data_IF_069082826394
#
_entry.id   IF_069082826394
#
_cell.length_a   1.000
_cell.length_b   1.000
_cell.length_c   1.000
_cell.angle_alpha   90.00
_cell.angle_beta   90.00
_cell.angle_gamma   90.00
#
_symmetry.space_group_name_H-M   'P 1'
#
loop_
_entity.id
_entity.type
_entity.pdbx_description
1 polymer ?
#
# COMPACT_ATOMS: atom_id res chain seq x y z
N UNK A 1 4.29 -8.81 -23.07
CA UNK A 1 5.66 -8.13 -23.23
C UNK A 1 5.85 -7.28 -21.99
N UNK A 2 7.19 -7.32 -21.59
CA UNK A 2 7.48 -6.37 -20.46
C UNK A 2 7.93 -5.42 -21.26
N UNK A 3 7.11 -4.28 -21.06
CA UNK A 3 7.84 -2.57 -21.11
C UNK A 3 8.72 -2.21 -20.41
N UNK A 4 9.58 -1.12 -20.15
CA UNK A 4 10.81 -0.29 -19.55
C UNK A 4 10.01 0.10 -18.49
N UNK A 5 10.41 0.64 -17.51
CA UNK A 5 10.22 1.51 -16.18
C UNK A 5 9.60 2.82 -16.85
N UNK A 6 10.50 3.22 -17.58
CA UNK A 6 10.23 4.50 -18.47
C UNK A 6 8.97 4.95 -18.98
N UNK A 7 9.12 3.54 -19.44
CA UNK A 7 7.86 3.09 -20.89
C UNK A 7 6.30 3.44 -19.90
N UNK A 8 6.18 2.67 -18.56
CA UNK A 8 5.13 2.82 -17.58
C UNK A 8 5.27 3.81 -17.26
N UNK A 9 6.10 4.64 -16.80
CA UNK A 9 5.74 6.20 -16.25
C UNK A 9 5.43 6.97 -17.27
N UNK A 10 6.00 7.15 -18.77
CA UNK A 10 5.45 7.50 -19.59
C UNK A 10 3.73 7.03 -19.79
N UNK A 11 3.39 5.81 -19.27
CA UNK A 11 1.94 5.55 -19.71
C UNK A 11 0.55 5.66 -18.64
N UNK A 12 1.67 5.62 -17.81
CA UNK A 12 0.93 6.47 -16.12
C UNK A 12 1.08 7.88 -16.01
N UNK A 13 1.69 8.75 -16.82
CA UNK A 13 1.95 10.58 -16.61
C UNK A 13 1.30 10.74 -17.61
N UNK A 14 0.85 10.25 -18.68
CA UNK A 14 -0.13 9.96 -19.98
C UNK A 14 -1.50 10.14 -20.29
N UNK A 15 -1.59 8.78 -18.97
CA UNK A 15 -3.04 8.95 -18.00
C UNK A 15 -3.72 9.62 -17.61
N UNK A 16 -3.33 10.53 -17.02
CA UNK A 16 -3.77 11.73 -15.96
C UNK A 16 -4.22 12.21 -17.22
N UNK A 17 -4.17 12.60 -18.55
CA UNK A 17 -4.96 13.81 -19.76
C UNK A 17 -5.81 12.65 -20.31
N UNK A 18 -5.81 11.62 -20.23
CA UNK A 18 -6.80 10.50 -21.22
C UNK A 18 -8.44 10.02 -19.69
N UNK A 19 -9.22 10.27 -19.81
CA UNK A 19 -10.32 9.83 -19.18
C UNK A 19 -10.35 8.26 -19.31
N UNK A 20 -9.50 6.74 -18.75
CA UNK A 20 -9.65 5.48 -19.24
C UNK A 20 -9.47 5.44 -17.92
N UNK A 21 -10.83 4.80 -17.09
CA UNK A 21 -11.25 3.74 -16.48
C UNK A 21 -11.00 2.65 -16.94
N UNK A 22 -10.95 2.26 -18.60
CA UNK A 22 -10.68 1.11 -18.74
C UNK A 22 -9.37 0.66 -18.75
N UNK A 23 -8.19 1.32 -18.29
CA UNK A 23 -6.62 0.69 -18.01
C UNK A 23 -6.90 0.06 -16.86
N UNK A 24 -7.82 0.02 -15.68
CA UNK A 24 -7.51 -0.96 -14.44
C UNK A 24 -6.50 0.16 -13.76
N UNK A 25 -6.40 0.92 -13.69
CA UNK A 25 -5.50 1.75 -12.51
C UNK A 25 -6.25 2.67 -11.65
N UNK A 26 -6.59 2.61 -10.60
CA UNK A 26 -7.04 3.72 -9.86
C UNK A 26 -6.30 4.29 -9.51
N UNK A 27 -5.40 5.54 -9.79
CA UNK A 27 -5.14 6.47 -10.02
C UNK A 27 -6.24 7.71 -9.46
N UNK A 28 -5.65 8.50 -8.31
CA UNK A 28 -6.81 9.47 -8.39
C UNK A 28 -6.43 10.33 -9.16
N UNK A 29 -7.28 11.19 -9.48
CA UNK A 29 -7.24 12.22 -10.87
C UNK A 29 -6.23 13.43 -10.30
N UNK A 30 -4.87 13.10 -10.38
CA UNK A 30 -3.96 14.41 -9.66
C UNK A 30 -4.16 15.31 -10.24
N UNK A 31 -4.41 16.37 -9.39
CA UNK A 31 -4.09 17.62 -9.87
C UNK A 31 -2.69 17.83 -10.36
N UNK A 32 -1.64 17.26 -10.16
CA UNK A 32 -0.26 17.61 -10.44
C UNK A 32 0.20 16.30 -9.96
N UNK A 33 1.04 15.80 -11.29
CA UNK A 33 2.28 14.49 -10.93
C UNK A 33 3.28 15.00 -11.75
N UNK A 34 4.67 14.72 -10.68
CA UNK A 34 6.30 15.26 -11.08
C UNK A 34 6.88 13.75 -11.28
N UNK A 35 7.27 13.75 -11.93
CA UNK A 35 8.30 12.70 -12.44
C UNK A 35 9.73 12.71 -11.66
N UNK A 36 10.27 11.58 -10.92
CA UNK A 36 11.76 12.08 -10.51
C UNK A 36 11.79 13.31 -9.69
N UNK A 37 10.93 13.22 -8.46
CA UNK A 37 10.87 14.35 -7.74
C UNK A 37 12.34 14.17 -6.51
N UNK A 38 13.45 14.59 -6.86
CA UNK A 38 14.35 14.27 -5.65
C UNK A 38 14.11 14.78 -4.36
N UNK A 39 14.43 13.80 -3.61
CA UNK A 39 13.95 14.00 -2.04
C UNK A 39 14.74 13.83 -1.33
N UNK A 40 16.54 13.94 -2.02
CA UNK A 40 17.69 14.29 -1.56
C UNK A 40 18.11 13.15 -1.23
N UNK A 41 18.88 12.43 0.21
CA UNK A 41 19.66 11.49 0.74
C UNK A 41 18.43 10.06 1.12
N UNK A 42 17.06 10.14 1.30
CA UNK A 42 16.21 8.94 1.04
C UNK A 42 15.77 9.02 -0.84
N UNK A 43 16.63 9.22 -1.61
CA UNK A 43 16.44 9.16 -3.08
C UNK A 43 15.08 9.58 -4.08
N UNK A 44 15.03 9.46 -4.84
CA UNK A 44 14.19 9.72 -6.06
C UNK A 44 13.17 8.23 -6.61
N UNK A 45 11.79 8.91 -6.00
CA UNK A 45 10.44 8.37 -6.31
C UNK A 45 10.32 8.28 -8.06
N UNK A 46 9.79 7.30 -8.74
CA UNK A 46 9.13 7.61 -10.02
C UNK A 46 8.67 8.71 -10.34
N UNK A 47 6.92 8.89 -9.63
CA UNK A 47 6.38 9.52 -9.49
C UNK A 47 5.68 10.13 -8.53
N UNK A 48 5.12 11.20 -8.37
CA UNK A 48 4.55 11.65 -7.01
C UNK A 48 3.34 12.91 -7.40
N UNK A 49 1.89 12.23 -6.99
CA UNK A 49 0.88 12.51 -7.49
C UNK A 49 0.03 13.74 -6.28
N UNK A 50 -0.39 14.67 -7.02
CA UNK A 50 -0.59 15.59 -5.79
C UNK A 50 -2.28 15.68 -5.84
N UNK A 51 -3.08 15.95 -4.89
CA UNK A 51 -4.18 16.24 -5.10
C UNK A 51 -4.64 17.51 -3.84
N UNK A 52 -5.06 18.77 -4.42
CA UNK A 52 -5.41 19.84 -3.21
C UNK A 52 -6.81 20.09 -3.24
N UNK A 53 -7.54 19.61 -1.70
CA UNK A 53 -8.59 20.69 -1.55
C UNK A 53 -8.66 21.90 -0.90
N UNK A 54 -9.36 22.66 -1.29
CA UNK A 54 -9.58 24.12 -0.96
C UNK A 54 -11.11 24.16 -0.05
N UNK A 55 -10.84 24.89 1.05
CA UNK A 55 -11.86 24.80 1.42
C UNK A 55 -12.19 26.79 2.12
N UNK A 56 -13.27 27.62 1.52
CA UNK A 56 -12.88 29.35 1.49
C UNK A 56 -11.61 29.51 0.97
N UNK A 57 -11.14 28.87 0.07
CA UNK A 57 -10.03 29.57 -0.63
C UNK A 57 -8.64 29.45 0.05
N UNK A 58 -9.02 28.72 1.06
CA UNK A 58 -7.90 27.76 1.54
C UNK A 58 -7.56 26.97 1.02
N UNK A 59 -6.13 26.28 0.90
CA UNK A 59 -5.55 24.74 0.97
C UNK A 59 -6.01 24.04 2.79
N UNK A 60 -7.09 23.40 2.34
CA UNK A 60 -7.73 22.24 3.25
C UNK A 60 -6.87 20.97 3.85
N UNK A 61 -7.01 20.67 2.14
CA UNK A 61 -6.49 19.46 2.10
C UNK A 61 -5.59 19.20 1.27
N UNK A 62 -3.89 18.12 1.54
CA UNK A 62 -3.66 17.31 0.45
C UNK A 62 -3.03 16.16 0.33
N UNK A 63 -3.68 15.63 -0.72
CA UNK A 63 -3.45 14.22 -0.78
C UNK A 63 -2.07 13.85 -1.96
N UNK A 64 -1.45 13.04 -1.54
CA UNK A 64 -0.25 12.36 -1.95
C UNK A 64 -0.05 11.41 -2.29
N UNK A 65 0.01 10.75 -3.42
CA UNK A 65 0.39 9.47 -3.72
C UNK A 65 2.01 9.16 -4.63
N UNK A 66 2.60 8.35 -3.79
CA UNK A 66 4.46 8.06 -4.37
C UNK A 66 4.15 6.81 -5.15
N UNK A 67 4.49 6.69 -6.33
CA UNK A 67 4.46 5.86 -6.98
C UNK A 67 5.95 5.13 -7.18
N UNK A 68 6.07 3.78 -6.64
CA UNK A 68 7.72 2.98 -7.19
C UNK A 68 7.22 2.32 -8.32
N UNK A 69 7.93 2.43 -9.62
CA UNK A 69 7.54 1.40 -10.61
C UNK A 69 8.77 -0.05 -10.94
N UNK A 70 8.46 -1.16 -11.09
CA UNK A 70 9.22 -2.25 -11.38
C UNK A 70 8.78 -2.41 -13.17
N UNK A 71 9.98 -2.90 -13.69
CA UNK A 71 10.06 -3.71 -14.62
C UNK A 71 9.93 -5.18 -15.03
N UNK A 72 10.14 -5.51 -13.57
CA UNK A 72 9.71 -7.06 -12.70
C UNK A 72 8.96 -7.16 -12.04
N UNK A 73 9.75 -8.06 -10.81
CA UNK A 73 8.57 -7.94 -9.74
C UNK A 73 8.77 -7.39 -8.38
N UNK A 74 7.49 -6.45 -8.33
CA UNK A 74 7.56 -5.68 -7.18
C UNK A 74 8.53 -6.60 -5.52
N UNK A 75 9.41 -6.32 -5.47
CA UNK A 75 10.07 -7.45 -4.68
C UNK A 75 9.84 -6.20 -3.05
N UNK A 76 10.97 -6.74 -2.16
CA UNK A 76 10.50 -6.17 -0.43
C UNK A 76 11.81 -5.36 -0.58
N UNK A 77 12.43 -5.10 -1.29
CA UNK A 77 13.41 -4.04 -1.75
C UNK A 77 12.33 -2.72 -2.37
N UNK A 78 11.64 -3.22 -2.95
CA UNK A 78 10.73 -1.99 -3.68
C UNK A 78 9.83 -1.51 -2.64
N UNK A 79 9.32 -2.18 -1.74
CA UNK A 79 8.61 -1.92 -0.30
C UNK A 79 9.15 -0.88 0.39
N UNK A 80 10.92 -1.50 0.57
CA UNK A 80 11.16 -0.51 1.28
C UNK A 80 11.83 0.66 0.78
N UNK A 81 11.74 0.78 -0.38
CA UNK A 81 12.30 2.08 -1.25
C UNK A 81 11.31 3.35 -1.01
N UNK A 82 9.48 2.46 -1.36
CA UNK A 82 8.53 3.67 -1.17
C UNK A 82 8.37 3.95 -0.14
N UNK A 83 8.39 3.03 1.02
CA UNK A 83 7.90 3.43 2.51
C UNK A 83 9.08 4.46 3.07
N UNK A 84 10.46 4.22 2.62
CA UNK A 84 11.44 5.72 2.86
C UNK A 84 11.07 6.79 2.61
N UNK A 85 10.63 6.55 0.96
CA UNK A 85 10.07 7.91 0.47
C UNK A 85 8.76 8.61 1.35
N UNK A 86 7.97 7.72 1.36
CA UNK A 86 6.47 7.89 2.06
C UNK A 86 7.03 8.67 3.72
N UNK A 87 8.38 8.33 4.46
CA UNK A 87 8.64 8.94 5.37
C UNK A 87 9.42 10.33 5.23
N UNK A 88 10.16 10.13 4.12
CA UNK A 88 10.73 12.05 3.61
C UNK A 88 9.77 12.55 3.72
N UNK A 89 8.63 12.34 2.96
CA UNK A 89 7.33 13.17 2.20
C UNK A 89 6.70 13.40 3.48
N UNK A 90 6.63 12.41 4.65
CA UNK A 90 5.98 12.91 6.09
C UNK A 90 6.43 14.40 6.85
N UNK A 91 7.95 13.61 7.01
CA UNK A 91 9.05 14.26 7.48
C UNK A 91 8.97 15.72 7.05
N UNK A 92 8.86 15.84 5.27
CA UNK A 92 8.85 17.63 4.91
C UNK A 92 7.59 18.26 5.13
N UNK A 93 6.08 17.53 5.34
CA UNK A 93 5.03 18.15 5.28
C UNK A 93 4.93 18.47 6.97
N UNK A 94 5.06 17.43 8.22
CA UNK A 94 5.54 18.06 9.33
C UNK A 94 6.54 19.44 9.35
N UNK A 95 7.59 19.14 9.09
CA UNK A 95 8.31 20.38 9.23
C UNK A 95 8.04 21.59 8.56
N UNK A 96 7.26 21.80 7.66
CA UNK A 96 7.19 22.73 7.06
C UNK A 96 5.86 23.53 7.65
N UNK A 97 6.04 24.95 7.94
CA UNK A 97 4.89 25.83 8.33
C UNK A 97 3.83 25.84 7.64
N UNK A 98 4.02 26.08 6.30
CA UNK A 98 2.84 25.80 5.52
C UNK A 98 1.66 25.23 5.64
N UNK A 99 2.27 24.06 5.61
CA UNK A 99 1.25 22.70 6.42
C UNK A 99 0.93 22.30 7.40
N UNK A 100 0.63 23.21 8.55
CA UNK A 100 0.57 23.18 10.15
C UNK A 100 -1.31 23.05 9.88
N UNK A 101 -1.98 23.98 9.28
CA UNK A 101 -2.85 23.81 10.15
C UNK A 101 -3.88 22.88 8.27
N UNK A 102 -3.15 21.87 7.76
CA UNK A 102 -3.26 21.31 6.29
C UNK A 102 -3.20 20.20 6.67
N UNK A 103 -4.86 19.39 6.48
CA UNK A 103 -4.44 17.92 6.79
C UNK A 103 -4.20 17.27 5.05
N UNK A 104 -2.92 16.16 5.91
CA UNK A 104 -2.37 15.39 4.66
C UNK A 104 -2.21 14.26 4.90
N UNK A 105 -2.52 13.42 3.58
CA UNK A 105 -2.49 12.38 3.30
C UNK A 105 -1.45 11.75 2.11
N UNK A 106 -0.76 10.61 3.03
CA UNK A 106 0.09 10.24 1.74
C UNK A 106 0.03 8.90 1.69
N UNK A 107 -0.49 8.31 0.58
CA UNK A 107 -0.41 7.17 -0.09
C UNK A 107 0.99 6.67 -1.20
N UNK A 108 1.18 5.43 -1.04
CA UNK A 108 2.01 4.53 -1.83
C UNK A 108 1.90 3.64 -2.97
N UNK A 109 2.07 3.54 -4.27
CA UNK A 109 1.52 2.83 -4.89
C UNK A 109 3.00 1.64 -5.57
N UNK A 110 2.91 0.58 -5.26
CA UNK A 110 3.89 -0.03 -6.22
C UNK A 110 3.25 -0.47 -7.17
N UNK A 111 3.88 -0.53 -8.36
CA UNK A 111 3.21 -1.25 -9.49
C UNK A 111 4.41 -2.04 -10.42
N UNK A 112 4.44 -3.59 -10.49
CA UNK A 112 5.15 -4.31 -11.99
C UNK A 112 4.51 -4.87 -12.40
N UNK A 113 5.15 -5.98 -12.96
CA UNK A 113 5.11 -6.72 -13.97
C UNK A 113 4.52 -8.24 -13.10
N UNK A 114 4.76 -8.15 -11.72
CA UNK A 114 4.43 -9.62 -10.86
C UNK A 114 4.74 -8.79 -9.57
N UNK A 115 4.19 -9.39 -8.24
CA UNK A 115 4.42 -9.02 -6.97
C UNK A 115 4.81 -10.63 -6.29
N UNK A 116 6.21 -10.05 -5.74
CA UNK A 116 6.86 -11.15 -4.57
C UNK A 116 5.59 -11.87 -4.09
N UNK A 117 5.28 -13.04 -3.78
CA UNK A 117 4.74 -14.01 -3.29
C UNK A 117 4.95 -14.35 -1.77
N UNK A 118 6.55 -13.89 -1.59
CA UNK A 118 6.96 -14.48 -0.54
C UNK A 118 5.95 -13.80 0.91
N UNK A 119 5.95 -14.51 2.10
CA UNK A 119 5.51 -14.14 3.36
C UNK A 119 5.67 -12.83 4.12
N UNK A 120 7.24 -12.61 3.85
CA UNK A 120 7.59 -11.05 4.66
C UNK A 120 7.03 -10.17 3.36
N UNK A 121 7.14 -10.33 2.40
CA UNK A 121 6.13 -9.00 1.52
C UNK A 121 4.90 -9.37 1.77
N UNK A 122 4.10 -10.39 1.54
CA UNK A 122 2.68 -10.10 1.70
C UNK A 122 2.53 -9.80 2.75
N UNK A 123 2.93 -10.44 4.13
CA UNK A 123 3.07 -9.78 5.57
C UNK A 123 2.92 -8.14 5.69
N UNK A 124 4.08 -8.25 5.04
CA UNK A 124 4.67 -6.43 5.46
C UNK A 124 3.81 -5.76 4.51
N UNK A 125 3.40 -5.71 3.47
CA UNK A 125 2.10 -5.22 2.60
C UNK A 125 0.84 -5.21 2.69
N UNK A 126 0.28 -6.35 3.62
CA UNK A 126 -0.76 -5.89 4.49
C UNK A 126 -1.23 -5.03 5.45
N UNK A 127 -0.09 -4.76 6.22
CA UNK A 127 0.31 -3.98 7.53
C UNK A 127 -0.13 -1.95 7.18
N UNK A 128 0.78 -2.33 5.62
CA UNK A 128 1.32 -1.46 5.29
C UNK A 128 0.01 -0.63 4.40
N UNK A 129 -0.38 0.74 4.75
CA UNK A 129 -0.75 1.57 3.51
C UNK A 129 -0.32 1.50 1.92
N UNK A 130 -0.40 0.58 1.47
CA UNK A 130 0.02 0.55 0.36
C UNK A 130 -1.11 -0.04 -0.81
N UNK A 131 -0.81 0.63 -2.41
CA UNK A 131 -1.70 0.12 -3.34
C UNK A 131 -0.31 -1.12 -4.14
N UNK A 132 -1.22 -2.64 -4.60
CA UNK A 132 -0.32 -2.99 -5.36
C UNK A 132 -0.89 -3.23 -6.49
N UNK A 133 -0.38 -3.40 -7.81
CA UNK A 133 -0.78 -3.24 -8.90
C UNK A 133 0.30 -4.76 -9.64
N UNK A 134 0.03 -5.06 -10.60
CA UNK A 134 0.45 -5.82 -11.68
C UNK A 134 0.21 -5.14 -13.00
N UNK A 135 0.89 -5.24 -13.64
CA UNK A 135 0.84 -4.83 -15.53
C UNK A 135 0.83 -5.39 -16.57
N UNK A 136 0.32 -5.21 -17.27
CA UNK A 136 0.20 -6.07 -18.91
C UNK A 136 -0.02 -5.79 -19.89
N UNK A 137 1.19 -5.52 -20.77
CA UNK A 137 1.14 -4.90 -21.94
C UNK A 137 -0.16 -5.75 -22.90
N UNK A 138 -0.79 -5.26 -23.62
CA UNK A 138 -2.01 -5.47 -24.44
C UNK A 138 -2.02 -5.31 -25.69
N UNK A 139 -2.63 -5.04 -27.14
CA UNK A 139 -2.87 -4.58 -28.24
C UNK A 139 -3.43 -3.08 -27.78
N UNK A 140 -4.42 -2.85 -26.81
CA UNK A 140 -5.02 -1.53 -26.68
C UNK A 140 -4.01 -0.86 -26.09
N UNK A 141 -2.80 -1.21 -25.18
CA UNK A 141 -2.40 -0.32 -23.82
C UNK A 141 -2.11 -1.43 -23.09
N UNK A 142 -2.17 -0.62 -21.61
CA UNK A 142 -1.16 -1.19 -20.51
C UNK A 142 -2.54 -1.39 -19.76
N UNK A 143 -3.18 -2.78 -19.32
CA UNK A 143 -4.00 -2.64 -18.23
C UNK A 143 -3.50 -3.19 -17.26
N UNK A 144 -3.85 -2.22 -16.13
CA UNK A 144 -3.50 -2.60 -14.08
C UNK A 144 -3.94 -3.63 -13.99
N UNK A 145 -3.86 -4.36 -12.95
CA UNK A 145 -4.78 -5.27 -12.08
C UNK A 145 -4.10 -4.87 -10.44
N UNK A 146 -5.42 -4.48 -9.67
CA UNK A 146 -4.79 -3.60 -8.44
C UNK A 146 -4.84 -5.51 -7.64
N UNK A 147 -3.70 -5.80 -6.48
CA UNK A 147 -3.46 -7.31 -5.54
C UNK A 147 -4.43 -6.47 -4.07
N UNK A 148 -4.74 -7.29 -3.83
CA UNK A 148 -5.38 -7.04 -2.65
C UNK A 148 -4.66 -8.23 -1.88
N UNK A 149 -3.60 -7.77 -0.92
CA UNK A 149 -2.76 -8.56 -0.43
C UNK A 149 -3.26 -8.91 1.17
N UNK A 150 -4.40 -7.98 1.42
CA UNK A 150 -5.50 -9.02 2.52
C UNK A 150 -5.68 -10.73 2.04
N UNK A 151 -5.97 -11.15 0.87
CA UNK A 151 -6.72 -12.13 0.25
C UNK A 151 -5.19 -13.19 0.31
N UNK A 152 -4.04 -12.99 0.82
CA UNK A 152 -3.13 -14.09 0.50
C UNK A 152 -3.24 -15.11 1.69
N UNK A 153 -3.59 -16.16 1.76
CA UNK A 153 -3.34 -17.03 2.34
C UNK A 153 -2.05 -17.82 1.97
N UNK A 154 -1.26 -18.24 2.43
CA UNK A 154 0.09 -19.21 2.48
C UNK A 154 -0.76 -20.13 2.28
N UNK A 155 -0.27 -20.95 0.94
CA UNK A 155 -0.79 -22.21 0.27
C UNK A 155 -0.43 -23.43 1.51
N UNK A 156 0.54 -23.14 2.08
CA UNK A 156 0.65 -24.06 3.38
C UNK A 156 0.83 -23.41 4.79
N UNK A 157 -0.30 -23.22 5.37
CA UNK A 157 -0.32 -22.99 6.66
C UNK A 157 0.51 -24.00 7.42
N UNK A 158 1.33 -24.98 7.18
CA UNK A 158 2.03 -25.68 8.03
C UNK A 158 3.38 -25.21 8.00
N UNK A 159 4.08 -24.65 7.02
CA UNK A 159 5.50 -23.84 7.16
C UNK A 159 4.94 -22.24 7.57
N UNK A 160 5.34 -22.86 9.08
CA UNK A 160 6.22 -21.95 10.17
C UNK A 160 5.44 -20.81 10.77
N UNK A 161 4.28 -20.18 10.27
CA UNK A 161 4.12 -18.69 10.87
C UNK A 161 3.49 -18.43 11.95
N UNK A 162 3.13 -19.89 12.68
CA UNK A 162 2.42 -19.29 14.26
C UNK A 162 3.09 -19.98 15.25
N UNK A 163 3.57 -21.19 14.69
CA UNK A 163 4.33 -21.66 15.33
C UNK A 163 3.20 -22.45 16.83
N UNK A 164 3.65 -22.34 17.73
CA UNK A 164 2.28 -22.66 18.91
C UNK A 164 1.38 -21.69 19.03
N UNK A 165 1.47 -20.89 18.26
CA UNK A 165 0.28 -19.79 18.15
C UNK A 165 -0.49 -20.48 18.10
N UNK A 166 -1.12 -21.36 16.81
CA UNK A 166 -2.28 -22.24 17.11
C UNK A 166 -2.97 -22.55 18.34
N UNK A 167 -1.84 -23.10 18.80
CA UNK A 167 -1.96 -23.67 20.77
C UNK A 167 -2.39 -22.32 21.93
N UNK A 168 -2.48 -21.14 21.15
CA UNK A 168 -2.00 -20.13 22.10
C UNK A 168 -3.36 -19.95 22.29
N UNK A 169 -3.89 -20.05 23.15
CA UNK A 169 -5.01 -19.33 24.10
C UNK A 169 -4.93 -18.37 24.27
N UNK A 170 -5.30 -17.40 24.15
CA UNK A 170 -4.80 -15.76 24.53
C UNK A 170 -5.30 -15.19 25.76
N UNK A 171 -6.98 -16.06 26.09
CA UNK A 171 -7.60 -15.92 27.17
C UNK A 171 -6.39 -16.77 28.62
N UNK A 172 -5.78 -17.72 28.07
CA UNK A 172 -5.15 -18.59 29.02
C UNK A 172 -3.77 -17.81 29.43
N UNK A 173 -3.35 -16.44 28.68
CA UNK A 173 -2.27 -16.00 28.90
C UNK A 173 -2.82 -14.63 29.58
N UNK A 174 -3.85 -14.22 29.80
CA UNK A 174 -4.52 -13.52 31.08
C UNK A 174 -4.88 -14.14 32.28
N UNK A 175 -5.35 -15.30 32.09
CA UNK A 175 -5.67 -16.01 33.22
C UNK A 175 -4.75 -16.85 34.86
N UNK A 176 -4.55 -16.40 35.13
CA UNK A 176 -4.27 -16.78 36.31
C UNK A 176 -5.87 -17.12 37.00
N UNK A 177 -6.35 -16.97 36.35
CA UNK A 177 -8.24 -16.96 37.33
C UNK A 177 -9.45 -16.98 36.46
N UNK A 178 -9.12 -16.68 35.15
CA UNK A 178 -10.77 -16.91 34.28
C UNK A 178 -10.38 -18.20 33.51
N UNK A 179 -11.95 -18.66 33.50
CA UNK A 179 -11.94 -19.87 32.80
C UNK A 179 -13.24 -19.48 31.11
N UNK A 180 -12.88 -19.49 29.89
CA UNK A 180 -13.59 -18.98 29.16
C UNK A 180 -14.30 -20.49 28.47
N UNK A 181 -15.65 -20.12 28.59
CA UNK A 181 -16.34 -21.34 28.11
C UNK A 181 -16.83 -21.33 26.43
N UNK A 182 -17.14 -22.22 25.94
CA UNK A 182 -17.60 -22.01 24.37
C UNK A 182 -18.42 -22.60 24.24
N UNK A 183 -19.69 -22.81 23.34
CA UNK A 183 -20.98 -23.72 23.22
C UNK A 183 -20.86 -23.82 21.90
N UNK A 184 -20.27 -24.72 21.67
CA UNK A 184 -20.41 -25.13 20.07
C UNK A 184 -21.75 -25.32 19.23
N UNK A 185 -22.56 -25.18 20.25
CA UNK A 185 -23.94 -25.24 19.61
C UNK A 185 -24.86 -23.97 19.65
N UNK A 186 -24.29 -23.23 19.49
CA UNK A 186 -24.36 -21.92 19.78
C UNK A 186 -23.90 -20.60 19.13
N UNK A 187 -22.48 -21.09 18.75
CA UNK A 187 -21.45 -20.57 18.31
C UNK A 187 -21.13 -18.99 19.31
N UNK A 188 -21.41 -19.28 20.40
CA UNK A 188 -20.88 -18.06 21.21
C UNK A 188 -19.18 -18.66 22.97
N UNK A 189 -18.94 -17.53 22.89
CA UNK A 189 -18.36 -17.48 24.09
C UNK A 189 -18.48 -16.62 24.97
N UNK A 190 -18.34 -16.85 26.52
CA UNK A 190 -18.79 -15.88 27.76
C UNK A 190 -17.60 -16.68 28.43
N UNK A 191 -17.03 -15.56 29.45
CA UNK A 191 -16.14 -15.50 30.41
C UNK A 191 -16.53 -15.31 31.77
N UNK A 192 -16.67 -16.53 32.29
CA UNK A 192 -16.75 -16.70 34.04
C UNK A 192 -15.66 -16.97 35.01
N UNK A 193 -15.85 -15.93 35.95
CA UNK A 193 -15.27 -15.55 36.94
C UNK A 193 -15.48 -16.46 37.65
N UNK A 194 -14.02 -17.61 38.35
CA UNK A 194 -14.46 -18.26 39.18
C UNK A 194 -14.83 -17.68 40.88
#
# INVERSE_FOLDING_TARGET
MRISEKELEDVIYFQQFQNTQDSGLLIYDHTKVVRQLSLGSFGTPDLVGFDFADENGRLSEVHITIYELKRGDVSFEALCQVQKYKYAVNQLLSSNPIYKNVECYVSTCLIGYSIDQCVDFMAASAELDIRLYTYESTAKGVVFNRIFNYKYKPDTYEQTWYGEGKKLNLFKLFDGTQEVKYDSSKNESWISHK
#
